data_IF_842414901430
#
_entry.id   IF_842414901430
#
_cell.length_a   1.000
_cell.length_b   1.000
_cell.length_c   1.000
_cell.angle_alpha   90.00
_cell.angle_beta   90.00
_cell.angle_gamma   90.00
#
_symmetry.space_group_name_H-M   'P 1'
#
loop_
_entity.id
_entity.type
_entity.pdbx_description
1 polymer ?
#
# COMPACT_ATOMS: atom_id res chain seq x y z
N UNK A 1 11.11 -2.11 91.74
CA UNK A 1 9.99 -1.64 91.82
C UNK A 1 9.03 -2.25 90.99
N UNK A 2 8.38 -2.65 91.09
CA UNK A 2 6.98 -2.15 92.31
C UNK A 2 5.61 -2.27 91.43
N UNK A 3 5.18 -2.94 90.72
CA UNK A 3 3.78 -3.30 91.49
C UNK A 3 2.41 -2.52 90.60
N UNK A 4 1.57 -2.95 89.72
CA UNK A 4 0.22 -3.80 90.00
C UNK A 4 -0.67 -4.01 89.46
N UNK A 5 -0.60 -5.24 88.68
CA UNK A 5 -2.13 -5.31 88.43
C UNK A 5 -3.39 -5.07 88.62
N UNK A 6 -4.71 -4.83 87.73
CA UNK A 6 -6.03 -5.51 88.64
C UNK A 6 -6.87 -5.47 87.34
N UNK A 7 -7.59 -6.70 86.87
CA UNK A 7 -8.56 -7.24 86.44
C UNK A 7 -10.04 -6.82 87.17
N UNK A 8 -10.48 -6.66 86.11
CA UNK A 8 -12.24 -6.82 86.55
C UNK A 8 -13.42 -7.17 85.70
N UNK A 9 -13.58 -8.52 85.92
CA UNK A 9 -14.59 -9.32 84.65
C UNK A 9 -15.87 -8.42 85.58
N UNK A 10 -17.36 -8.77 84.51
CA UNK A 10 -18.71 -9.19 84.98
C UNK A 10 -19.30 -8.39 83.58
N UNK A 11 -20.31 -9.23 82.89
CA UNK A 11 -21.13 -10.23 83.29
C UNK A 11 -22.33 -10.50 82.32
N UNK A 12 -22.58 -11.22 82.04
CA UNK A 12 -23.84 -12.03 81.24
C UNK A 12 -25.36 -11.39 81.42
N UNK A 13 -26.03 -10.45 80.37
CA UNK A 13 -27.53 -11.01 80.60
C UNK A 13 -28.12 -11.33 79.23
N UNK A 14 -28.79 -12.82 79.18
CA UNK A 14 -29.76 -13.04 78.39
C UNK A 14 -31.38 -12.40 78.84
N UNK A 15 -32.03 -12.21 77.43
CA UNK A 15 -33.22 -12.36 77.34
C UNK A 15 -33.83 -11.19 76.74
N UNK A 16 -34.77 -11.41 75.72
CA UNK A 16 -35.74 -12.34 74.78
C UNK A 16 -35.83 -11.66 73.17
N UNK A 17 -36.03 -12.53 72.34
CA UNK A 17 -37.71 -13.21 72.04
C UNK A 17 -38.37 -12.14 71.14
N UNK A 18 -38.66 -13.05 69.78
CA UNK A 18 -39.89 -12.78 69.17
C UNK A 18 -40.11 -11.41 68.96
N UNK A 19 -40.37 -11.47 67.38
CA UNK A 19 -41.03 -10.81 66.72
C UNK A 19 -40.61 -10.25 65.55
N UNK A 20 -40.69 -11.09 64.39
CA UNK A 20 -41.97 -11.47 63.25
C UNK A 20 -41.79 -10.71 62.23
N UNK A 21 -41.73 -11.61 60.78
CA UNK A 21 -42.21 -11.34 59.33
C UNK A 21 -41.72 -10.62 58.55
N UNK A 22 -40.46 -11.70 57.50
CA UNK A 22 -40.72 -11.83 55.76
C UNK A 22 -40.64 -10.25 55.22
N UNK A 23 -39.67 -10.18 54.80
CA UNK A 23 -39.38 -9.15 54.04
C UNK A 23 -38.87 -9.71 52.88
N UNK A 24 -39.32 -10.76 51.42
CA UNK A 24 -38.86 -11.66 50.83
C UNK A 24 -37.61 -10.13 49.81
N UNK A 25 -36.62 -10.30 49.94
CA UNK A 25 -35.40 -9.93 49.73
C UNK A 25 -35.24 -10.27 47.68
N UNK A 26 -35.73 -10.02 46.88
CA UNK A 26 -35.33 -10.04 45.80
C UNK A 26 -33.49 -10.56 45.84
N UNK A 27 -33.29 -11.37 45.64
CA UNK A 27 -31.80 -11.88 45.52
C UNK A 27 -31.91 -11.52 43.65
N UNK A 28 -31.60 -10.35 43.41
CA UNK A 28 -29.81 -10.37 42.26
C UNK A 28 -29.74 -10.72 42.39
N UNK A 29 -29.39 -12.21 41.07
CA UNK A 29 -27.90 -13.01 40.80
C UNK A 29 -27.32 -12.31 39.69
N UNK A 30 -26.38 -10.98 40.89
CA UNK A 30 -25.50 -10.49 39.77
C UNK A 30 -24.88 -11.30 39.18
N UNK A 31 -24.80 -11.84 38.37
CA UNK A 31 -24.09 -12.67 37.35
C UNK A 31 -22.38 -12.08 37.41
N UNK A 32 -21.53 -12.84 37.36
CA UNK A 32 -20.15 -11.85 37.27
C UNK A 32 -20.00 -11.02 36.37
N UNK A 33 -19.99 -10.13 36.21
CA UNK A 33 -19.37 -9.48 35.32
C UNK A 33 -18.00 -9.45 35.37
N UNK A 34 -17.78 -10.49 34.30
CA UNK A 34 -16.58 -10.75 33.94
C UNK A 34 -15.98 -9.59 33.35
N UNK A 35 -15.64 -7.98 33.96
CA UNK A 35 -14.68 -7.17 33.55
C UNK A 35 -13.69 -7.49 32.44
N UNK A 36 -14.12 -7.69 31.18
CA UNK A 36 -13.36 -7.95 29.88
C UNK A 36 -12.46 -6.90 30.18
N UNK A 37 -11.04 -7.14 30.78
CA UNK A 37 -10.08 -6.27 30.73
C UNK A 37 -10.08 -5.51 28.96
N UNK A 38 -10.18 -4.52 28.90
CA UNK A 38 -10.47 -3.83 27.82
C UNK A 38 -8.81 -3.32 27.47
N UNK A 39 -8.68 -4.66 26.36
CA UNK A 39 -7.35 -4.51 25.80
C UNK A 39 -7.35 -3.35 24.74
N UNK A 40 -5.94 -2.88 25.44
CA UNK A 40 -5.70 -1.27 24.97
C UNK A 40 -5.32 -1.33 23.43
N UNK A 41 -5.21 -0.18 22.98
CA UNK A 41 -5.47 0.25 21.24
C UNK A 41 -4.41 -0.79 20.86
N UNK A 42 -4.96 -0.93 19.49
CA UNK A 42 -3.98 -1.67 18.47
C UNK A 42 -2.89 -0.97 17.76
N UNK A 43 -1.79 -0.65 18.18
CA UNK A 43 -0.88 -0.04 17.12
C UNK A 43 -0.39 -0.25 16.07
N UNK A 44 -0.62 0.30 14.84
CA UNK A 44 -0.14 0.29 13.44
C UNK A 44 0.46 1.33 13.10
N UNK A 45 1.87 1.10 12.66
CA UNK A 45 2.69 1.57 12.23
C UNK A 45 2.57 2.34 11.01
N UNK A 46 2.75 3.39 10.32
CA UNK A 46 2.39 3.63 8.99
C UNK A 46 3.84 4.60 8.23
N UNK A 47 4.56 3.99 7.46
CA UNK A 47 5.75 4.36 7.20
C UNK A 47 5.68 4.73 5.65
N UNK A 48 5.54 6.20 5.27
CA UNK A 48 5.64 7.12 4.59
C UNK A 48 6.74 7.60 4.07
N UNK A 49 6.64 8.45 2.65
CA UNK A 49 7.64 9.12 1.85
C UNK A 49 6.81 10.47 2.02
N UNK A 50 7.08 11.37 3.40
CA UNK A 50 6.78 12.87 3.48
C UNK A 50 7.84 13.76 3.14
N UNK A 51 9.12 13.24 2.87
CA UNK A 51 10.05 14.05 2.27
C UNK A 51 10.98 13.30 1.44
N UNK A 52 12.08 13.70 1.07
CA UNK A 52 12.73 13.68 -0.43
C UNK A 52 12.11 13.23 -1.78
N UNK A 53 12.96 12.76 -2.55
CA UNK A 53 12.07 12.48 -4.03
C UNK A 53 10.80 11.92 -4.20
N UNK A 54 10.24 11.42 -3.22
CA UNK A 54 9.22 10.70 -3.49
C UNK A 54 7.90 11.37 -2.72
N UNK A 55 8.32 12.50 -1.67
CA UNK A 55 7.75 13.04 -0.85
C UNK A 55 5.74 13.48 -1.43
N UNK A 56 5.71 13.81 -2.55
CA UNK A 56 4.61 13.99 -2.79
C UNK A 56 3.31 12.64 -2.88
N UNK A 57 3.89 12.16 -3.08
CA UNK A 57 2.67 10.45 -2.61
C UNK A 57 2.55 10.32 -0.78
N UNK A 58 2.78 10.84 0.07
CA UNK A 58 3.21 10.69 1.36
C UNK A 58 1.98 11.44 2.23
N UNK A 59 1.12 12.86 1.55
CA UNK A 59 -0.05 13.49 2.30
C UNK A 59 -1.19 12.69 1.82
N UNK A 60 -1.45 12.03 0.69
CA UNK A 60 -2.47 11.42 0.65
C UNK A 60 -2.91 10.07 0.72
N UNK A 61 -1.73 9.47 0.99
CA UNK A 61 -1.64 7.70 1.71
C UNK A 61 -1.85 8.16 3.36
N UNK A 62 -1.47 8.92 3.79
CA UNK A 62 -1.78 10.18 4.99
C UNK A 62 -2.96 10.12 5.59
N UNK A 63 -3.51 10.91 4.66
CA UNK A 63 -5.26 11.30 4.71
C UNK A 63 -6.13 10.01 4.43
N UNK A 64 -5.63 9.32 3.62
CA UNK A 64 -6.31 7.96 3.38
C UNK A 64 -6.56 6.86 4.80
N UNK A 65 -4.99 6.74 5.44
CA UNK A 65 -4.57 6.24 6.54
C UNK A 65 -5.70 7.06 7.40
N UNK A 66 -5.41 7.94 7.87
CA UNK A 66 -6.41 8.61 8.98
C UNK A 66 -8.08 8.48 8.82
N UNK A 67 -8.35 8.58 7.75
CA UNK A 67 -10.05 8.38 7.29
C UNK A 67 -10.57 7.30 7.32
N UNK A 68 -9.78 6.48 7.00
CA UNK A 68 -10.20 4.32 6.92
C UNK A 68 -10.03 4.58 7.98
N UNK A 69 -8.99 4.58 8.92
CA UNK A 69 -8.97 4.63 10.83
C UNK A 69 -10.21 5.14 11.41
N UNK A 70 -10.55 5.99 11.01
CA UNK A 70 -11.50 6.76 11.99
C UNK A 70 -12.58 6.13 11.43
N UNK A 71 -13.05 5.34 10.26
CA UNK A 71 -14.13 4.75 10.09
C UNK A 71 -14.37 3.18 10.74
N UNK A 72 -13.30 2.63 11.14
CA UNK A 72 -12.80 1.57 11.33
C UNK A 72 -13.61 1.90 12.75
N UNK A 73 -12.84 2.66 13.53
CA UNK A 73 -12.95 3.30 14.99
C UNK A 73 -14.19 3.64 15.52
N UNK A 74 -14.64 4.47 14.62
CA UNK A 74 -16.20 4.85 15.01
C UNK A 74 -17.08 4.01 14.86
N UNK A 75 -16.92 2.92 14.06
CA UNK A 75 -17.94 2.17 14.00
C UNK A 75 -18.01 0.74 15.24
N UNK A 76 -17.09 1.45 16.42
CA UNK A 76 -16.58 0.75 17.45
C UNK A 76 -15.55 -0.42 16.97
N UNK A 77 -15.03 -0.29 16.29
CA UNK A 77 -13.13 -0.92 16.54
C UNK A 77 -13.70 -2.11 15.99
N UNK A 78 -12.66 -2.94 16.47
CA UNK A 78 -12.42 -4.61 16.25
C UNK A 78 -12.20 -5.09 17.97
N UNK A 79 -12.26 -6.86 17.55
CA UNK A 79 -12.32 -7.80 18.38
C UNK A 79 -13.00 -7.16 19.79
N UNK A 80 -14.27 -6.88 19.65
CA UNK A 80 -14.76 -5.93 21.19
C UNK A 80 -14.44 -4.86 21.71
N UNK A 81 -13.97 -3.75 20.95
CA UNK A 81 -14.48 -2.31 21.04
C UNK A 81 -12.63 -2.11 20.92
N UNK A 82 -11.51 -2.90 20.28
CA UNK A 82 -10.19 -2.05 20.40
C UNK A 82 -9.93 -1.18 19.41
N UNK A 83 -9.58 -0.34 19.17
CA UNK A 83 -9.24 0.64 18.03
C UNK A 83 -7.85 0.62 17.85
N UNK A 84 -7.54 1.25 16.20
CA UNK A 84 -6.51 1.44 15.75
C UNK A 84 -5.75 2.56 16.30
N UNK A 85 -4.55 2.63 16.73
CA UNK A 85 -3.62 3.92 16.82
C UNK A 85 -2.59 3.83 15.67
N UNK A 86 -2.80 5.12 14.87
CA UNK A 86 -1.89 4.68 14.03
C UNK A 86 -0.66 5.82 14.62
N UNK A 87 0.81 5.45 14.01
CA UNK A 87 1.98 6.20 14.85
C UNK A 87 2.36 6.50 13.05
N UNK A 88 2.69 7.54 12.63
CA UNK A 88 3.38 7.84 11.27
C UNK A 88 4.74 7.91 11.33
N UNK A 89 5.71 7.61 10.82
CA UNK A 89 7.16 8.30 10.37
C UNK A 89 7.21 8.30 9.35
N UNK A 90 8.57 9.10 9.23
CA UNK A 90 8.70 9.30 7.37
C UNK A 90 9.98 8.80 7.04
N UNK A 91 10.22 7.86 5.91
CA UNK A 91 11.66 7.16 5.45
C UNK A 91 12.30 7.77 4.72
N UNK A 92 12.12 9.72 4.23
CA UNK A 92 12.35 10.59 3.86
C UNK A 92 13.15 9.91 2.39
N UNK A 93 12.43 9.14 1.83
CA UNK A 93 12.50 8.25 0.28
C UNK A 93 14.48 7.48 0.31
N UNK A 94 14.62 7.25 1.93
CA UNK A 94 15.94 6.81 1.80
C UNK A 94 15.94 5.74 2.67
N UNK A 95 16.40 4.22 2.22
CA UNK A 95 16.26 3.21 3.13
C UNK A 95 17.38 3.10 4.37
N UNK A 96 17.84 3.88 4.56
CA UNK A 96 18.73 4.50 5.72
C UNK A 96 17.71 4.97 6.90
N UNK A 97 17.08 5.94 6.70
CA UNK A 97 15.96 6.75 7.31
C UNK A 97 14.38 5.65 7.11
N UNK A 98 14.61 4.69 6.24
CA UNK A 98 13.38 3.81 6.61
C UNK A 98 13.54 2.91 7.60
N UNK A 99 14.99 2.04 7.87
CA UNK A 99 15.12 1.58 8.92
C UNK A 99 15.35 2.48 9.90
N UNK A 100 15.68 3.58 10.33
CA UNK A 100 15.58 4.10 11.30
C UNK A 100 14.10 4.35 11.82
N UNK A 101 13.33 4.44 10.91
CA UNK A 101 11.44 4.70 11.69
C UNK A 101 11.12 3.53 11.92
N UNK A 102 11.44 2.52 11.17
CA UNK A 102 10.78 0.95 11.45
C UNK A 102 11.33 0.57 12.75
N UNK A 103 12.48 0.89 12.96
CA UNK A 103 13.22 0.17 14.31
C UNK A 103 12.05 1.25 15.65
N UNK A 104 12.32 2.54 15.44
CA UNK A 104 11.06 2.94 16.20
C UNK A 104 9.69 2.29 16.39
N UNK A 105 9.24 2.48 15.32
CA UNK A 105 7.50 2.09 15.35
C UNK A 105 7.87 0.60 15.73
N UNK A 106 8.56 -0.22 15.95
CA UNK A 106 8.83 -1.74 16.80
C UNK A 106 8.92 -1.37 17.99
N UNK A 107 10.33 -0.92 18.71
CA UNK A 107 10.82 -0.76 19.63
C UNK A 107 10.27 0.72 20.60
N UNK A 108 9.57 1.75 20.35
CA UNK A 108 9.01 2.97 21.16
C UNK A 108 7.28 2.28 21.04
N UNK A 109 6.71 2.45 19.56
CA UNK A 109 5.65 2.36 19.47
C UNK A 109 4.99 0.84 19.49
N UNK A 110 5.70 0.17 19.70
CA UNK A 110 5.12 -1.45 19.92
C UNK A 110 3.80 -1.82 18.63
N UNK A 111 4.27 -1.09 17.47
CA UNK A 111 3.08 -1.70 16.44
C UNK A 111 2.79 -3.35 16.21
N UNK A 112 2.18 -3.81 15.75
CA UNK A 112 1.83 -4.91 15.34
C UNK A 112 1.59 -5.09 13.73
N UNK A 113 1.69 -4.06 12.73
CA UNK A 113 2.05 -3.93 11.76
C UNK A 113 2.21 -2.58 11.05
N UNK A 114 3.52 -2.61 10.21
CA UNK A 114 3.87 -1.90 9.54
C UNK A 114 3.22 -1.59 7.67
N UNK A 115 2.84 -0.27 7.57
CA UNK A 115 1.95 -0.73 6.34
C UNK A 115 2.48 0.95 5.69
N UNK A 116 1.68 1.05 4.50
CA UNK A 116 2.09 2.61 3.96
C UNK A 116 3.46 2.42 2.92
N UNK A 117 3.95 1.33 3.18
CA UNK A 117 5.60 1.61 2.54
C UNK A 117 5.52 1.47 0.44
N UNK A 118 6.20 2.59 0.49
CA UNK A 118 5.98 2.75 -1.38
C UNK A 118 7.48 2.36 -1.40
N UNK A 119 8.32 2.84 -1.30
CA UNK A 119 9.32 2.90 -1.97
C UNK A 119 10.29 1.34 -2.15
N UNK A 120 10.42 0.93 -3.64
CA UNK A 120 11.20 -0.41 -3.25
C UNK A 120 12.28 -0.75 -2.37
N UNK A 121 13.21 -0.01 -2.54
CA UNK A 121 14.41 -0.12 -2.28
C UNK A 121 14.26 0.49 -0.33
N UNK A 122 13.28 1.20 0.04
CA UNK A 122 13.09 1.10 1.00
C UNK A 122 12.26 -0.23 1.94
N UNK A 123 11.06 -0.42 1.28
CA UNK A 123 10.92 -1.81 1.77
C UNK A 123 11.94 -3.09 1.63
N UNK A 124 12.82 -3.04 0.47
CA UNK A 124 13.49 -4.36 0.89
C UNK A 124 15.03 -4.42 1.98
N UNK A 125 14.96 -2.98 2.55
CA UNK A 125 15.79 -2.24 3.68
C UNK A 125 15.43 -2.92 4.75
N UNK A 126 14.30 -2.82 5.06
CA UNK A 126 13.35 -2.75 6.18
C UNK A 126 12.34 -4.22 6.47
N UNK A 127 12.46 -5.23 5.22
CA UNK A 127 11.70 -6.03 5.35
C UNK A 127 12.44 -7.03 6.18
N UNK A 128 13.82 -7.69 6.50
CA UNK A 128 14.24 -8.42 7.35
C UNK A 128 13.91 -8.62 8.99
N UNK A 129 14.10 -6.81 8.93
CA UNK A 129 13.15 -6.13 10.76
C UNK A 129 12.25 -6.92 11.15
N UNK A 130 11.44 -6.20 9.86
CA UNK A 130 9.89 -6.84 10.71
C UNK A 130 9.52 -8.20 10.32
N UNK A 131 10.51 -9.05 9.11
CA UNK A 131 10.16 -10.70 9.23
C UNK A 131 11.00 -11.09 10.83
N UNK A 132 11.92 -10.83 10.84
CA UNK A 132 12.79 -11.19 12.17
C UNK A 132 11.89 -10.87 13.74
N UNK A 133 11.35 -9.42 13.77
CA UNK A 133 10.30 -9.27 14.61
C UNK A 133 9.09 -9.75 14.68
N UNK A 134 8.62 -10.91 13.71
CA UNK A 134 6.95 -11.03 13.42
C UNK A 134 6.30 -10.34 13.24
N UNK A 135 6.33 -9.33 12.80
CA UNK A 135 5.88 -8.02 12.13
C UNK A 135 4.95 -8.13 11.01
N UNK A 136 3.71 -7.98 10.43
CA UNK A 136 3.58 -7.72 8.84
C UNK A 136 3.79 -6.64 8.30
N UNK A 137 4.24 -6.73 7.31
CA UNK A 137 4.27 -5.57 6.63
C UNK A 137 3.49 -5.66 5.07
N UNK A 138 2.79 -4.56 5.36
CA UNK A 138 1.85 -4.10 3.92
C UNK A 138 2.70 -3.05 3.08
N UNK A 139 2.56 -3.65 1.68
CA UNK A 139 3.75 -2.56 0.96
C UNK A 139 3.25 -2.97 -0.13
N UNK A 140 3.10 -0.91 -0.95
CA UNK A 140 2.46 -0.92 -2.43
C UNK A 140 3.99 -0.50 -3.19
N UNK A 141 5.49 -1.13 -3.02
CA UNK A 141 6.58 -1.30 -3.45
C UNK A 141 6.47 -2.56 -4.55
N UNK A 142 6.47 -2.49 -6.03
CA UNK A 142 7.07 -3.40 -7.08
C UNK A 142 7.52 -4.19 -7.33
N UNK A 143 9.28 -4.25 -6.75
CA UNK A 143 10.33 -4.97 -6.51
C UNK A 143 9.90 -6.44 -6.51
N UNK A 144 10.30 -7.15 -7.07
CA UNK A 144 9.58 -9.01 -7.24
C UNK A 144 10.41 -9.15 -5.49
N UNK A 145 11.49 -9.22 -5.30
CA UNK A 145 12.24 -9.49 -4.27
C UNK A 145 11.60 -8.85 -2.89
N UNK A 146 10.67 -8.51 -2.74
CA UNK A 146 10.12 -7.80 -1.55
C UNK A 146 9.06 -8.76 -1.30
N UNK A 147 8.35 -9.74 -1.80
CA UNK A 147 7.81 -11.07 -1.65
C UNK A 147 8.47 -12.25 -1.23
N UNK A 148 9.21 -12.44 -2.27
CA UNK A 148 10.48 -13.40 -2.75
C UNK A 148 11.25 -13.79 -1.24
N UNK A 149 11.22 -15.36 -0.76
CA UNK A 149 11.91 -15.68 0.69
C UNK A 149 11.06 -15.39 1.76
N UNK A 150 10.17 -15.11 1.59
CA UNK A 150 8.95 -14.76 2.63
C UNK A 150 8.24 -16.16 3.12
N UNK A 151 9.16 -17.10 4.24
CA UNK A 151 8.52 -18.45 4.22
C UNK A 151 7.20 -17.91 5.62
N UNK A 152 6.89 -16.94 5.97
CA UNK A 152 6.53 -16.49 7.50
C UNK A 152 5.29 -16.13 7.26
N UNK A 153 4.73 -15.27 5.69
CA UNK A 153 3.57 -15.26 5.10
C UNK A 153 3.27 -13.81 6.26
N UNK A 154 4.27 -12.91 6.43
CA UNK A 154 4.22 -11.39 6.49
C UNK A 154 4.33 -10.28 5.56
N UNK A 155 4.36 -10.69 4.52
CA UNK A 155 5.10 -9.49 3.48
C UNK A 155 3.38 -9.38 2.82
N UNK A 156 2.90 -8.84 2.14
CA UNK A 156 1.63 -8.07 1.37
C UNK A 156 1.89 -7.41 0.64
N UNK A 157 1.82 -7.40 -1.04
CA UNK A 157 1.87 -6.61 -1.59
C UNK A 157 0.65 -5.77 -2.28
N UNK A 158 -0.29 -5.13 -2.13
CA UNK A 158 -1.10 -4.09 -2.46
C UNK A 158 -0.84 -3.53 -4.31
N UNK A 159 0.19 -3.70 -5.03
CA UNK A 159 0.27 -3.55 -6.22
C UNK A 159 0.54 -4.51 -7.13
N UNK A 160 0.42 -4.40 -7.98
CA UNK A 160 1.19 -5.32 -9.24
C UNK A 160 2.79 -5.10 -8.99
N UNK A 161 3.47 -6.47 -9.52
CA UNK A 161 5.24 -6.41 -9.15
C UNK A 161 5.83 -6.03 -10.67
N UNK A 162 6.78 -6.04 -10.06
CA UNK A 162 7.69 -5.24 -11.47
C UNK A 162 8.01 -6.03 -12.88
N UNK A 163 7.68 -7.44 -12.66
CA UNK A 163 7.26 -8.35 -13.73
C UNK A 163 5.97 -8.13 -14.62
N UNK A 164 5.31 -7.68 -14.02
CA UNK A 164 3.43 -7.43 -14.29
C UNK A 164 3.54 -6.20 -15.25
N UNK A 165 4.71 -5.05 -14.72
CA UNK A 165 4.43 -3.51 -15.43
C UNK A 165 5.40 -3.64 -16.67
N UNK A 166 6.20 -4.12 -17.03
CA UNK A 166 6.94 -4.77 -18.72
C UNK A 166 5.91 -5.07 -19.48
N UNK A 167 5.48 -5.84 -19.02
CA UNK A 167 4.30 -6.51 -20.45
C UNK A 167 3.41 -5.73 -20.83
N UNK A 168 2.72 -5.10 -19.68
CA UNK A 168 1.22 -4.04 -19.80
C UNK A 168 2.12 -2.89 -20.05
N UNK A 169 3.17 -2.92 -20.19
CA UNK A 169 3.31 -1.21 -20.87
C UNK A 169 4.07 -1.69 -22.23
N UNK A 170 4.61 -2.53 -22.66
CA UNK A 170 4.66 -3.14 -23.96
C UNK A 170 3.51 -3.28 -24.76
N UNK A 171 2.03 -4.10 -24.12
CA UNK A 171 1.36 -3.91 -24.46
C UNK A 171 0.31 -2.70 -24.74
N UNK A 172 0.90 -1.63 -24.26
CA UNK A 172 0.31 -0.27 -24.13
C UNK A 172 1.12 0.05 -25.79
N UNK A 173 2.21 0.45 -25.29
CA UNK A 173 3.01 0.37 -26.50
C UNK A 173 2.52 0.20 -28.43
N UNK A 174 2.45 -0.93 -28.17
CA UNK A 174 1.64 -2.34 -29.20
C UNK A 174 0.58 -1.43 -29.69
N UNK A 175 -0.24 -1.16 -28.76
CA UNK A 175 -1.76 -0.21 -29.04
C UNK A 175 -1.69 1.06 -29.88
N UNK A 176 -0.43 1.45 -29.52
CA UNK A 176 -0.32 2.34 -30.23
C UNK A 176 0.39 1.96 -31.81
N UNK A 177 0.11 1.31 -32.15
CA UNK A 177 0.67 0.15 -33.48
C UNK A 177 2.39 0.60 -33.95
N UNK A 178 3.08 1.02 -32.59
CA UNK A 178 4.33 0.91 -32.96
C UNK A 178 5.39 -0.19 -32.99
N UNK A 179 6.11 -0.86 -34.18
CA UNK A 179 6.92 -1.99 -34.63
C UNK A 179 8.17 -1.71 -34.42
N UNK A 180 8.93 -0.56 -33.92
CA UNK A 180 10.13 -0.87 -33.53
C UNK A 180 10.02 -0.42 -32.36
N UNK A 181 11.14 -0.47 -31.55
CA UNK A 181 11.06 0.02 -30.15
C UNK A 181 12.47 0.18 -29.26
N UNK A 182 12.69 0.74 -28.93
CA UNK A 182 14.23 0.60 -27.70
C UNK A 182 13.70 0.62 -26.01
N UNK A 183 14.62 0.47 -25.43
CA UNK A 183 13.87 0.36 -24.39
C UNK A 183 15.26 1.37 -23.53
N UNK A 184 15.30 2.16 -22.69
CA UNK A 184 16.14 2.73 -21.49
C UNK A 184 15.73 2.58 -20.17
N UNK A 185 16.17 2.09 -19.69
CA UNK A 185 16.43 1.85 -18.04
C UNK A 185 16.88 1.92 -17.61
N UNK A 186 16.97 2.47 -16.20
CA UNK A 186 17.79 2.73 -14.27
C UNK A 186 18.45 1.47 -14.09
N UNK A 187 19.20 1.58 -13.70
CA UNK A 187 20.03 0.20 -12.71
C UNK A 187 19.10 0.33 -11.44
N UNK A 188 18.16 -0.72 -12.10
CA UNK A 188 17.66 -0.42 -10.38
C UNK A 188 17.11 -1.99 -9.91
N UNK A 189 16.75 -2.13 -8.85
CA UNK A 189 15.97 -3.50 -8.49
C UNK A 189 14.34 -3.47 -9.17
N UNK A 190 13.65 -2.40 -8.76
CA UNK A 190 12.57 -2.26 -9.59
C UNK A 190 12.65 -2.25 -11.16
N UNK A 191 13.19 -1.95 -11.81
CA UNK A 191 13.04 -1.18 -13.10
C UNK A 191 13.95 -2.62 -13.94
N UNK A 192 14.50 -3.34 -13.90
CA UNK A 192 15.60 -4.56 -14.12
C UNK A 192 14.64 -5.70 -14.61
N UNK A 193 13.82 -6.38 -13.70
CA UNK A 193 12.76 -7.51 -13.65
C UNK A 193 11.42 -6.73 -14.81
N UNK A 194 11.52 -6.08 -15.12
CA UNK A 194 10.47 -5.48 -16.15
C UNK A 194 10.73 -5.91 -17.63
N UNK A 195 12.59 -5.53 -17.94
CA UNK A 195 13.17 -5.32 -19.27
C UNK A 195 12.83 -6.70 -20.21
N UNK A 196 12.64 -7.93 -19.80
CA UNK A 196 12.85 -8.83 -20.22
C UNK A 196 11.66 -9.61 -20.86
N UNK A 197 10.72 -9.66 -19.52
CA UNK A 197 9.04 -9.52 -19.69
C UNK A 197 8.43 -9.02 -20.72
N UNK A 198 8.87 -7.81 -20.61
CA UNK A 198 8.67 -6.46 -22.35
C UNK A 198 8.89 -7.12 -22.97
N UNK A 199 10.24 -7.42 -23.42
CA UNK A 199 10.95 -7.96 -24.61
C UNK A 199 10.12 -8.71 -25.24
N UNK A 200 9.54 -10.02 -24.58
CA UNK A 200 8.29 -11.23 -24.91
C UNK A 200 7.28 -10.89 -25.35
N UNK A 201 6.98 -9.30 -24.82
CA UNK A 201 5.44 -8.90 -25.52
C UNK A 201 5.64 -7.98 -26.32
N UNK A 202 6.55 -7.66 -26.79
CA UNK A 202 6.73 -6.97 -27.90
C UNK A 202 6.97 -7.85 -28.92
N UNK A 203 7.81 -8.77 -28.76
CA UNK A 203 7.64 -9.86 -29.69
C UNK A 203 6.23 -10.80 -30.13
N UNK A 204 5.76 -11.34 -29.11
CA UNK A 204 4.78 -11.75 -29.20
C UNK A 204 3.36 -10.74 -30.03
N UNK A 205 3.27 -9.65 -30.15
CA UNK A 205 2.98 -8.76 -30.42
C UNK A 205 3.86 -7.90 -31.59
N UNK A 206 4.98 -8.67 -32.43
CA UNK A 206 5.16 -8.73 -33.92
C UNK A 206 5.63 -7.10 -33.38
N UNK A 207 6.40 -6.45 -32.67
CA UNK A 207 7.23 -5.50 -32.50
C UNK A 207 8.66 -5.95 -32.10
N UNK A 208 9.63 -5.32 -32.61
CA UNK A 208 11.05 -5.43 -32.66
C UNK A 208 11.73 -4.64 -31.77
N UNK A 209 12.31 -5.17 -30.54
CA UNK A 209 13.30 -4.21 -29.88
C UNK A 209 14.92 -4.30 -30.41
N UNK A 210 15.12 -2.85 -31.20
CA UNK A 210 16.17 -2.31 -31.91
C UNK A 210 17.51 -2.40 -30.85
N UNK A 211 17.40 -2.15 -29.63
CA UNK A 211 18.88 -1.70 -28.87
C UNK A 211 17.65 -1.98 -27.08
N UNK A 212 18.32 -2.06 -26.25
CA UNK A 212 18.03 -1.95 -24.89
C UNK A 212 19.62 -1.11 -24.35
N UNK A 213 19.24 -0.70 -23.52
CA UNK A 213 20.75 0.51 -22.87
C UNK A 213 19.90 0.39 -21.27
N UNK A 214 20.88 0.21 -20.61
CA UNK A 214 20.90 0.38 -19.22
C UNK A 214 21.92 1.31 -18.39
N UNK A 215 21.01 2.26 -18.06
CA UNK A 215 22.01 3.07 -17.28
C UNK A 215 22.29 3.17 -15.59
N UNK A 216 23.35 4.10 -15.11
CA UNK A 216 23.38 3.85 -14.06
C UNK A 216 22.74 5.56 -13.44
N UNK A 217 21.70 5.64 -12.26
CA UNK A 217 21.06 6.53 -11.86
C UNK A 217 22.21 7.87 -11.49
N UNK A 218 21.81 9.27 -11.39
CA UNK A 218 22.60 10.14 -10.92
C UNK A 218 23.65 10.71 -11.31
N UNK A 219 23.31 10.34 -13.12
CA UNK A 219 24.76 10.66 -13.73
C UNK A 219 24.60 12.03 -13.83
N UNK A 220 26.21 13.07 -14.22
CA UNK A 220 26.43 14.27 -14.66
C UNK A 220 25.50 14.62 -16.09
N UNK A 221 25.70 13.73 -16.77
CA UNK A 221 25.31 13.33 -18.28
C UNK A 221 24.37 12.05 -18.50
N UNK A 222 23.66 12.55 -20.12
CA UNK A 222 22.73 10.71 -20.69
C UNK A 222 23.18 11.19 -22.05
N UNK A 223 23.88 11.89 -22.71
CA UNK A 223 23.83 12.31 -23.44
C UNK A 223 24.74 11.03 -24.57
N UNK A 224 25.87 9.69 -23.75
CA UNK A 224 25.53 8.59 -24.51
C UNK A 224 24.74 7.81 -24.71
N UNK A 225 23.99 7.75 -23.79
CA UNK A 225 22.44 6.74 -23.71
C UNK A 225 21.83 7.44 -24.92
N UNK A 226 21.55 8.80 -24.62
CA UNK A 226 20.21 9.12 -25.39
C UNK A 226 21.07 9.16 -26.89
N UNK A 227 22.23 9.51 -27.35
CA UNK A 227 22.49 8.81 -28.72
C UNK A 227 22.65 8.12 -29.30
N UNK A 228 22.52 7.06 -28.41
CA UNK A 228 22.81 5.43 -28.49
C UNK A 228 21.56 5.00 -29.54
N UNK A 229 20.01 5.10 -28.31
CA UNK A 229 18.99 5.03 -28.44
C UNK A 229 18.36 5.87 -29.73
N UNK A 230 18.47 7.29 -29.03
CA UNK A 230 17.13 8.62 -29.99
C UNK A 230 17.87 8.56 -31.36
N UNK A 231 19.35 8.61 -31.52
CA UNK A 231 20.62 8.58 -32.46
C UNK A 231 20.51 7.62 -33.71
N UNK A 232 19.98 5.96 -32.70
CA UNK A 232 20.20 5.04 -34.06
C UNK A 232 19.59 5.27 -35.39
N UNK A 233 20.25 4.32 -36.10
CA UNK A 233 19.96 4.64 -37.35
C UNK A 233 19.49 2.83 -38.15
N UNK A 234 17.94 2.57 -38.46
CA UNK A 234 17.27 3.65 -38.26
C UNK A 234 16.98 3.90 -36.67
N UNK A 235 16.52 4.93 -36.42
CA UNK A 235 15.61 5.30 -35.09
C UNK A 235 14.40 4.51 -35.01
N UNK A 236 13.93 3.97 -33.53
CA UNK A 236 13.00 3.56 -32.79
C UNK A 236 11.33 4.44 -33.39
N UNK A 237 10.76 4.30 -33.45
CA UNK A 237 9.24 4.48 -33.41
C UNK A 237 9.17 5.38 -31.99
N UNK A 238 9.32 4.40 -31.25
CA UNK A 238 9.27 4.92 -29.84
C UNK A 238 10.23 4.17 -29.40
N UNK A 239 10.42 5.24 -27.22
CA UNK A 239 11.60 4.21 -26.61
C UNK A 239 10.39 4.12 -25.49
N UNK A 240 10.95 2.98 -24.59
CA UNK A 240 10.42 2.51 -23.47
C UNK A 240 11.05 2.84 -22.16
N UNK A 241 10.94 4.12 -21.60
CA UNK A 241 11.47 4.69 -20.78
C UNK A 241 11.49 4.28 -19.13
N UNK A 242 12.25 3.47 -18.45
CA UNK A 242 12.26 3.00 -17.48
C UNK A 242 13.05 3.61 -16.27
N UNK A 243 12.57 4.49 -15.03
CA UNK A 243 13.67 5.06 -14.36
C UNK A 243 12.65 5.91 -13.68
N UNK A 244 13.74 6.75 -13.11
CA UNK A 244 12.81 8.07 -11.98
C UNK A 244 13.11 9.18 -12.42
N UNK A 245 12.24 10.51 -11.82
CA UNK A 245 11.77 11.62 -12.49
C UNK A 245 13.21 12.49 -12.65
N UNK A 246 14.15 12.32 -12.06
CA UNK A 246 15.48 13.46 -11.92
C UNK A 246 16.16 12.61 -13.19
N UNK A 247 16.29 11.75 -13.48
CA UNK A 247 17.44 10.74 -14.86
C UNK A 247 16.62 11.12 -16.05
N UNK A 248 15.42 11.33 -15.61
CA UNK A 248 14.28 11.42 -16.98
C UNK A 248 14.13 12.74 -17.18
N UNK A 249 14.49 13.94 -16.55
CA UNK A 249 14.19 15.14 -16.77
C UNK A 249 15.56 15.94 -17.95
N UNK A 250 16.47 15.06 -17.48
CA UNK A 250 17.93 15.02 -18.36
C UNK A 250 17.97 14.01 -19.18
N UNK A 251 17.24 13.33 -19.35
CA UNK A 251 17.24 12.66 -20.79
C UNK A 251 16.41 13.05 -21.61
N UNK A 252 15.15 13.44 -21.15
CA UNK A 252 14.48 14.47 -22.20
C UNK A 252 14.78 15.25 -22.82
N UNK A 253 15.84 16.46 -21.66
CA UNK A 253 16.47 17.29 -22.47
C UNK A 253 17.51 17.19 -23.58
N UNK A 254 17.81 15.94 -23.10
CA UNK A 254 19.26 15.90 -24.17
C UNK A 254 18.77 15.33 -25.57
N UNK A 255 17.25 14.65 -25.57
CA UNK A 255 16.48 14.07 -26.37
C UNK A 255 16.54 15.32 -27.55
N UNK A 256 15.74 16.36 -26.65
CA UNK A 256 15.15 17.33 -27.53
C UNK A 256 15.98 18.29 -28.28
N UNK A 257 17.36 18.84 -27.30
CA UNK A 257 18.70 19.07 -28.27
C UNK A 257 19.19 18.01 -29.48
N UNK A 258 19.27 17.16 -29.72
CA UNK A 258 19.05 16.14 -30.20
C UNK A 258 18.42 16.59 -31.77
N UNK A 259 17.21 16.77 -31.59
CA UNK A 259 15.96 17.54 -32.34
C UNK A 259 15.22 15.58 -32.66
N UNK A 260 15.54 14.63 -31.80
CA UNK A 260 15.07 13.12 -31.74
C UNK A 260 13.37 13.11 -32.38
N UNK A 261 13.06 12.33 -32.94
CA UNK A 261 11.66 12.36 -33.07
C UNK A 261 10.91 10.87 -32.85
N UNK A 262 11.72 9.78 -31.79
CA UNK A 262 11.20 8.94 -31.44
C UNK A 262 9.80 9.33 -30.72
N UNK A 263 8.85 8.45 -30.40
CA UNK A 263 7.94 8.68 -29.39
C UNK A 263 8.37 8.29 -27.99
N UNK A 264 7.94 8.82 -26.93
CA UNK A 264 8.42 8.46 -25.22
C UNK A 264 7.53 7.75 -25.00
N UNK A 265 7.34 6.60 -24.07
CA UNK A 265 6.41 6.38 -22.90
C UNK A 265 7.51 5.89 -21.63
N UNK A 266 7.00 6.79 -20.83
CA UNK A 266 7.67 6.38 -19.27
C UNK A 266 6.62 6.01 -18.37
N UNK A 267 7.30 5.48 -17.30
CA UNK A 267 6.78 5.19 -15.63
C UNK A 267 6.02 6.48 -15.22
N UNK A 268 4.92 6.58 -14.92
CA UNK A 268 4.57 7.45 -14.17
C UNK A 268 5.07 8.41 -13.42
N UNK A 269 6.13 7.66 -12.35
CA UNK A 269 7.12 8.43 -11.74
C UNK A 269 8.12 9.23 -12.36
N UNK A 270 8.54 9.09 -13.55
CA UNK A 270 9.47 10.00 -14.37
C UNK A 270 8.56 11.16 -14.83
N UNK A 271 7.64 10.98 -15.20
CA UNK A 271 7.06 11.67 -16.30
C UNK A 271 5.58 12.29 -15.63
N UNK A 272 5.45 12.19 -13.93
CA UNK A 272 4.84 12.51 -12.75
C UNK A 272 3.34 13.21 -13.01
N UNK A 273 2.38 12.46 -12.04
CA UNK A 273 1.30 12.37 -12.19
C UNK A 273 1.03 14.37 -11.28
N UNK A 274 1.67 14.63 -10.79
CA UNK A 274 1.95 15.90 -10.16
C UNK A 274 2.15 17.25 -10.67
N UNK A 275 2.64 16.59 -11.77
CA UNK A 275 2.93 17.92 -12.36
C UNK A 275 4.84 18.57 -12.80
N UNK A 276 5.64 17.79 -11.67
CA UNK A 276 7.02 18.26 -11.47
C UNK A 276 7.95 18.35 -12.89
N UNK A 277 7.42 16.51 -13.55
CA UNK A 277 8.33 16.93 -15.09
C UNK A 277 7.60 17.68 -15.83
N UNK A 278 6.35 18.45 -16.01
CA UNK A 278 5.80 19.72 -16.85
C UNK A 278 6.68 20.81 -16.14
N UNK A 279 6.71 21.11 -14.56
CA UNK A 279 7.28 22.16 -14.24
C UNK A 279 8.55 22.17 -14.98
N UNK A 280 9.63 21.10 -14.89
CA UNK A 280 10.96 20.95 -15.13
C UNK A 280 11.67 21.42 -16.21
N UNK A 281 10.21 20.77 -17.17
CA UNK A 281 11.47 21.04 -18.66
C UNK A 281 10.05 21.77 -19.47
N UNK A 282 9.16 21.96 -18.96
CA UNK A 282 8.30 22.94 -19.71
C UNK A 282 6.78 21.79 -20.50
N UNK A 283 6.00 23.11 -20.24
CA UNK A 283 4.55 22.24 -21.35
C UNK A 283 4.78 21.77 -22.67
N UNK A 284 5.48 22.37 -23.82
CA UNK A 284 5.77 22.20 -24.96
C UNK A 284 6.94 21.02 -25.13
N UNK A 285 7.86 21.23 -23.97
CA UNK A 285 8.55 19.59 -24.39
C UNK A 285 7.86 18.23 -23.53
N UNK A 286 7.38 18.17 -22.26
CA UNK A 286 6.72 17.34 -22.13
C UNK A 286 5.19 16.90 -23.37
N UNK A 287 5.15 17.34 -24.04
CA UNK A 287 3.59 17.54 -24.81
C UNK A 287 3.59 16.35 -25.84
N UNK A 288 2.52 15.45 -25.50
CA UNK A 288 2.66 14.40 -26.38
C UNK A 288 3.71 13.01 -25.64
N UNK A 289 4.24 13.42 -24.56
CA UNK A 289 4.56 12.15 -24.05
C UNK A 289 4.24 11.37 -23.24
N UNK A 290 3.78 9.96 -23.00
CA UNK A 290 3.53 9.10 -22.89
C UNK A 290 3.85 8.31 -21.70
N UNK A 291 2.33 8.20 -20.90
CA UNK A 291 3.14 7.50 -19.41
C UNK A 291 2.53 6.57 -18.58
N UNK A 292 3.07 5.53 -18.07
CA UNK A 292 2.28 4.27 -17.35
C UNK A 292 2.41 4.13 -16.05
N UNK A 293 1.46 3.54 -15.21
CA UNK A 293 1.27 3.50 -13.73
C UNK A 293 0.16 2.36 -14.03
N UNK A 294 0.53 1.66 -12.29
CA UNK A 294 -1.26 0.81 -11.93
C UNK A 294 -1.98 1.66 -11.76
N UNK A 295 -3.47 1.36 -11.93
CA UNK A 295 -4.85 1.72 -12.07
C UNK A 295 -5.54 1.16 -10.73
N UNK A 296 -6.17 2.43 -9.99
CA UNK A 296 -7.15 1.42 -9.37
C UNK A 296 -8.38 1.10 -9.81
N UNK A 297 -9.24 0.29 -9.30
CA UNK A 297 -10.58 0.04 -10.35
C UNK A 297 -11.82 1.12 -10.68
N UNK A 298 -11.05 1.85 -11.30
CA UNK A 298 -11.98 3.25 -11.87
C UNK A 298 -12.84 2.44 -12.15
N UNK A 299 -14.57 3.34 -11.77
CA UNK A 299 -15.50 3.54 -12.62
C UNK A 299 -16.41 2.02 -11.16
N UNK A 300 -15.76 1.40 -10.27
CA UNK A 300 -15.95 0.60 -9.30
C UNK A 300 -16.47 1.00 -7.96
N UNK A 301 -17.66 0.16 -7.30
CA UNK A 301 -18.72 1.47 -6.15
C UNK A 301 -17.38 1.21 -5.15
N UNK A 302 -16.34 0.44 -5.00
CA UNK A 302 -15.48 0.68 -3.91
C UNK A 302 -14.58 1.65 -4.30
N UNK A 303 -13.78 2.40 -5.52
CA UNK A 303 -13.46 3.51 -5.50
C UNK A 303 -14.12 4.69 -5.62
N UNK A 304 -15.63 4.66 -5.88
CA UNK A 304 -16.48 5.87 -6.02
C UNK A 304 -16.52 6.21 -4.70
N UNK A 305 -16.60 5.16 -3.53
CA UNK A 305 -17.35 5.26 -2.44
C UNK A 305 -15.51 5.82 -1.70
N UNK A 306 -14.42 5.48 -2.15
CA UNK A 306 -13.18 5.71 -1.99
C UNK A 306 -13.19 7.23 -2.31
N UNK A 307 -12.85 7.78 -3.54
CA UNK A 307 -12.88 9.50 -4.14
C UNK A 307 -14.19 10.06 -3.11
N UNK A 308 -14.91 9.98 -2.73
CA UNK A 308 -15.89 10.39 -1.56
C UNK A 308 -15.41 10.40 -0.43
N UNK A 309 -15.31 10.02 0.13
CA UNK A 309 -14.27 9.81 1.82
C UNK A 309 -12.75 10.74 1.21
N UNK A 310 -11.80 10.87 0.41
CA UNK A 310 -10.94 11.63 0.22
C UNK A 310 -11.71 13.21 -0.39
N UNK A 311 -13.01 12.91 -0.20
CA UNK A 311 -13.46 14.42 -0.87
C UNK A 311 -13.20 14.93 -2.32
N UNK A 312 -12.77 14.22 -3.36
CA UNK A 312 -12.69 14.33 -4.45
C UNK A 312 -13.92 14.86 -5.19
N UNK A 313 -13.63 15.87 -6.38
CA UNK A 313 -14.51 16.50 -6.83
C UNK A 313 -14.63 16.05 -8.27
N UNK A 314 -13.93 15.34 -8.73
CA UNK A 314 -14.01 15.10 -9.65
C UNK A 314 -13.80 13.44 -9.86
N UNK A 315 -14.91 12.42 -10.13
CA UNK A 315 -14.86 10.98 -10.58
C UNK A 315 -14.08 9.96 -11.27
N UNK A 316 -12.97 11.02 -12.08
CA UNK A 316 -11.94 10.13 -12.15
C UNK A 316 -10.35 10.66 -11.69
N UNK A 317 -10.38 11.16 -10.50
CA UNK A 317 -9.54 11.48 -9.60
C UNK A 317 -8.40 10.53 -9.67
N UNK A 318 -7.10 10.25 -9.57
CA UNK A 318 -6.30 8.99 -9.42
C UNK A 318 -5.62 9.23 -7.98
N UNK A 319 -5.71 8.45 -7.08
CA UNK A 319 -5.47 8.26 -5.74
C UNK A 319 -5.08 6.97 -5.66
N UNK A 320 -4.07 6.74 -6.33
CA UNK A 320 -3.05 5.07 -6.67
C UNK A 320 -2.82 5.02 -5.28
N UNK A 321 -2.09 5.16 -4.70
CA UNK A 321 -1.21 4.81 -3.20
C UNK A 321 -2.06 4.71 -2.43
N UNK A 322 -2.91 6.31 -2.08
CA UNK A 322 -3.68 6.46 -1.23
C UNK A 322 -4.88 5.24 -0.96
N UNK A 323 -5.24 4.82 -2.65
CA UNK A 323 -6.42 3.36 -2.77
C UNK A 323 -5.76 2.59 -2.34
N UNK A 324 -4.65 1.67 -1.91
CA UNK A 324 -4.06 0.89 -1.21
C UNK A 324 -3.51 1.13 0.01
N UNK A 325 -3.69 1.96 0.58
CA UNK A 325 -3.51 2.67 2.14
C UNK A 325 -4.68 1.99 2.89
N UNK A 326 -5.62 3.05 2.34
CA UNK A 326 -6.96 2.30 2.67
C UNK A 326 -7.27 1.23 2.50
N UNK A 327 -6.91 -0.14 1.57
CA UNK A 327 -7.10 -1.16 1.38
C UNK A 327 -5.92 -1.61 2.30
N UNK A 328 -5.12 -1.41 2.82
CA UNK A 328 -4.17 -2.04 3.89
C UNK A 328 -4.64 -2.02 5.20
N UNK A 329 -5.45 -0.63 5.89
CA UNK A 329 -6.00 -0.91 6.78
C UNK A 329 -7.25 -1.63 6.63
N UNK A 330 -8.13 -1.80 5.62
CA UNK A 330 -9.67 -2.82 5.74
C UNK A 330 -8.90 -3.79 5.97
N UNK A 331 -7.94 -4.56 5.09
CA UNK A 331 -6.99 -5.49 5.08
C UNK A 331 -6.89 -6.19 6.75
N UNK A 332 -5.92 -5.00 7.38
CA UNK A 332 -5.77 -5.81 8.42
C UNK A 332 -6.97 -5.56 9.63
N UNK A 333 -7.92 -4.74 9.50
CA UNK A 333 -8.97 -5.02 10.47
C UNK A 333 -9.94 -5.60 10.12
N UNK A 334 -10.59 -6.77 8.90
CA UNK A 334 -11.07 -7.93 8.68
C UNK A 334 -9.87 -9.06 8.98
N UNK A 335 -8.71 -9.05 9.14
CA UNK A 335 -7.90 -10.12 9.40
C UNK A 335 -8.05 -10.49 10.74
N UNK A 336 -7.53 -9.28 11.42
CA UNK A 336 -7.35 -9.28 13.04
C UNK A 336 -8.51 -9.36 13.32
N UNK A 337 -9.91 -8.96 13.27
CA UNK A 337 -11.10 -9.19 13.59
C UNK A 337 -11.68 -10.73 13.43
N UNK A 338 -11.40 -11.37 12.25
CA UNK A 338 -11.57 -12.34 11.88
C UNK A 338 -10.45 -13.44 13.08
N UNK A 339 -9.42 -13.45 12.50
CA UNK A 339 -8.34 -14.21 13.64
C UNK A 339 -8.52 -14.18 15.12
N UNK A 340 -9.50 -12.72 15.55
CA UNK A 340 -9.25 -12.51 16.91
C UNK A 340 -8.28 -12.07 17.50
N UNK A 341 -6.84 -12.06 17.02
CA UNK A 341 -5.62 -11.15 17.13
C UNK A 341 -5.26 -10.56 16.90
N UNK A 342 -4.22 -9.99 17.67
CA UNK A 342 -3.20 -9.20 17.09
C UNK A 342 -1.64 -9.78 16.54
N UNK A 343 -1.59 -10.77 16.71
CA UNK A 343 -0.23 -11.46 16.15
C UNK A 343 -0.25 -11.86 14.85
N UNK A 344 0.85 -11.26 14.37
CA UNK A 344 0.94 -11.65 12.70
C UNK A 344 1.41 -12.46 12.23
N UNK A 345 1.95 -13.58 13.18
CA UNK A 345 1.65 -15.02 12.57
C UNK A 345 0.42 -15.76 12.84
N UNK A 346 -0.49 -15.04 13.22
CA UNK A 346 -1.54 -15.82 13.44
C UNK A 346 -3.18 -14.91 12.29
N UNK A 347 -3.00 -13.68 12.19
CA UNK A 347 -4.07 -12.69 11.68
C UNK A 347 -3.87 -12.42 10.10
N UNK A 348 -2.35 -13.02 9.58
CA UNK A 348 -1.70 -12.59 8.56
C UNK A 348 -2.17 -14.04 7.79
N UNK A 349 -2.86 -14.98 8.34
CA UNK A 349 -3.38 -16.32 7.44
C UNK A 349 -4.72 -15.67 6.89
N UNK A 350 -5.13 -15.57 8.03
CA UNK A 350 -6.63 -14.63 7.61
C UNK A 350 -6.66 -13.99 6.77
N UNK A 351 -5.83 -13.32 6.07
CA UNK A 351 -6.01 -12.50 4.91
C UNK A 351 -6.36 -13.08 3.56
N UNK A 352 -6.23 -13.92 2.96
CA UNK A 352 -6.71 -14.84 2.27
C UNK A 352 -8.39 -15.21 2.20
N UNK A 353 -8.70 -15.55 3.70
CA UNK A 353 -10.17 -15.56 3.76
C UNK A 353 -11.25 -14.68 3.75
N UNK A 354 -10.54 -13.24 4.16
CA UNK A 354 -11.32 -12.11 4.08
C UNK A 354 -11.39 -11.42 2.60
N UNK A 355 -9.98 -11.80 1.77
CA UNK A 355 -9.80 -10.96 0.50
C UNK A 355 -10.43 -11.36 -0.98
N UNK A 356 -9.65 -12.94 -0.32
CA UNK A 356 -9.77 -13.71 -1.99
C UNK A 356 -11.28 -14.46 -2.17
N UNK A 357 -11.67 -14.76 -3.22
CA UNK A 357 -13.02 -15.88 -3.52
C UNK A 357 -12.48 -17.24 -2.82
N UNK A 358 -13.86 -17.63 -2.58
CA UNK A 358 -14.80 -17.94 -2.79
C UNK A 358 -15.60 -16.74 -2.03
N UNK A 359 -16.45 -16.15 -1.86
CA UNK A 359 -17.07 -15.16 -0.82
C UNK A 359 -18.22 -14.21 -1.26
N UNK A 360 -18.93 -13.69 -0.67
CA UNK A 360 -19.68 -12.24 -0.96
C UNK A 360 -19.15 -10.96 -1.03
N UNK A 361 -18.98 -10.51 -2.10
CA UNK A 361 -18.18 -9.85 -2.75
C UNK A 361 -18.80 -8.33 -1.61
N UNK A 362 -18.18 -7.74 -0.80
CA UNK A 362 -18.29 -6.75 -0.02
C UNK A 362 -17.11 -5.27 -0.21
N UNK A 363 -17.97 -3.99 -0.52
CA UNK A 363 -16.78 -2.91 -0.70
C UNK A 363 -17.47 -1.76 0.00
N UNK A 364 -17.60 -2.34 1.28
CA UNK A 364 -17.92 -1.41 2.43
C UNK A 364 -17.19 -2.03 3.99
N UNK A 365 -16.04 -1.29 4.59
CA UNK A 365 -15.25 -1.48 5.59
C UNK A 365 -16.23 -2.28 6.75
N UNK A 366 -17.31 -1.27 6.98
CA UNK A 366 -18.30 -1.52 8.13
C UNK A 366 -18.92 -2.71 7.98
N UNK A 367 -19.81 -2.96 6.74
CA UNK A 367 -21.12 -4.05 6.30
C UNK A 367 -20.01 -5.35 6.19
N UNK A 368 -18.53 -5.19 5.64
CA UNK A 368 -17.58 -6.57 6.13
C UNK A 368 -17.26 -7.20 7.10
N UNK A 369 -16.85 -6.15 8.25
CA UNK A 369 -16.42 -6.57 9.62
C UNK A 369 -18.03 -7.15 10.43
N UNK A 370 -18.82 -6.26 10.04
CA UNK A 370 -19.91 -7.57 10.33
C UNK A 370 -20.39 -8.80 9.92
N UNK A 371 -20.16 -8.56 8.63
CA UNK A 371 -20.22 -9.95 7.75
C UNK A 371 -19.20 -10.64 8.73
N UNK A 372 -17.92 -10.63 8.71
CA UNK A 372 -16.82 -11.39 9.10
C UNK A 372 -17.33 -11.55 10.90
N UNK A 373 -17.73 -10.80 11.41
CA UNK A 373 -18.20 -10.86 13.21
C UNK A 373 -19.46 -12.76 13.10
N UNK A 374 -19.98 -12.00 12.11
CA UNK A 374 -21.15 -13.08 11.83
C UNK A 374 -20.91 -15.03 11.60
N UNK A 375 -19.79 -14.85 10.53
CA UNK A 375 -19.22 -15.68 10.17
C UNK A 375 -18.91 -15.93 8.83
N UNK A 376 -19.84 -15.09 8.10
CA UNK A 376 -20.21 -15.05 6.64
C UNK A 376 -18.56 -15.53 6.07
N UNK A 377 -18.64 -15.39 5.10
CA UNK A 377 -17.30 -15.54 3.84
C UNK A 377 -17.64 -14.26 2.78
N UNK A 378 -16.47 -13.83 2.87
CA UNK A 378 -16.35 -12.51 2.39
C UNK A 378 -15.05 -12.25 1.09
N UNK A 379 -15.23 -11.45 -0.03
CA UNK A 379 -14.43 -11.09 -0.87
C UNK A 379 -14.81 -9.60 -1.04
N UNK A 380 -13.41 -8.86 0.10
CA UNK A 380 -13.80 -7.24 0.39
C UNK A 380 -12.82 -6.81 -0.77
N UNK A 381 -13.70 -5.96 -1.64
CA UNK A 381 -13.43 -5.21 -2.70
C UNK A 381 -12.77 -3.80 -2.47
N UNK A 382 -11.60 -3.55 -2.64
CA UNK A 382 -10.93 -2.28 -1.84
C UNK A 382 -10.85 -1.33 -3.29
N UNK A 383 -10.54 -0.16 -2.58
CA UNK A 383 -10.20 1.22 -3.56
C UNK A 383 -9.43 0.98 -4.23
N UNK A 384 -7.71 0.92 -3.56
CA UNK A 384 -6.55 0.02 -5.17
C UNK A 384 -6.87 -0.57 -5.56
N UNK A 385 -7.46 -1.75 -5.22
CA UNK A 385 -7.67 -2.97 -6.11
C UNK A 385 -8.55 -4.04 -5.46
N UNK A 386 -9.12 -4.64 -6.28
CA UNK A 386 -10.07 -5.94 -5.98
C UNK A 386 -9.20 -6.72 -4.63
N UNK A 387 -7.95 -6.17 -4.08
CA UNK A 387 -7.74 -6.86 -2.28
C UNK A 387 -7.19 -8.71 -2.97
N UNK A 388 -7.14 -9.23 -4.30
CA UNK A 388 -7.19 -10.79 -4.41
C UNK A 388 -5.41 -10.73 -4.62
N UNK A 389 -5.29 -12.03 -3.66
CA UNK A 389 -3.20 -12.47 -3.14
C UNK A 389 -3.53 -13.81 -3.74
N UNK A 390 -2.26 -13.62 -4.18
CA UNK A 390 -1.40 -15.40 -4.37
C UNK A 390 -0.96 -15.42 -3.23
N UNK A 391 -0.75 -16.86 -3.33
CA UNK A 391 0.25 -17.55 -2.12
C UNK A 391 1.44 -16.79 -1.50
N UNK A 392 2.10 -16.22 -2.20
CA UNK A 392 3.02 -15.42 -1.65
C UNK A 392 2.38 -13.88 -1.31
N UNK A 393 1.66 -13.27 -1.19
CA UNK A 393 1.20 -12.46 -1.14
C UNK A 393 1.38 -11.31 -1.91
N UNK A 394 1.34 -11.44 -3.56
CA UNK A 394 1.23 -10.67 -4.44
C UNK A 394 -0.07 -10.62 -4.79
N UNK A 395 -0.60 -9.00 -4.88
CA UNK A 395 -1.47 -8.58 -5.25
C UNK A 395 -1.92 -9.58 -6.86
N UNK A 396 -3.21 -9.83 -7.09
CA UNK A 396 -3.56 -10.39 -8.35
C UNK A 396 -4.18 -9.35 -9.47
N UNK A 397 -4.61 -8.25 -8.90
CA UNK A 397 -4.86 -7.26 -10.11
C UNK A 397 -3.99 -6.79 -10.14
N UNK A 398 -4.24 -6.36 -11.86
CA UNK A 398 -3.06 -6.27 -12.95
C UNK A 398 -3.74 -5.06 -13.72
N UNK A 399 -4.74 -4.00 -13.17
CA UNK A 399 -4.74 -2.57 -13.69
C UNK A 399 -3.73 -1.66 -14.06
N UNK A 400 -4.00 -1.22 -15.26
CA UNK A 400 -2.48 -0.02 -15.76
C UNK A 400 -3.25 0.90 -16.09
N UNK A 401 -3.04 2.18 -16.30
CA UNK A 401 -3.43 3.13 -16.99
C UNK A 401 -2.39 3.84 -17.67
N UNK A 402 -2.85 3.60 -18.88
CA UNK A 402 -2.09 4.42 -19.79
C UNK A 402 -2.54 5.76 -20.31
N UNK A 403 -1.54 6.99 -20.08
CA UNK A 403 -1.80 8.58 -20.26
C UNK A 403 -1.00 9.33 -21.28
N UNK A 404 -0.99 10.41 -21.34
CA UNK A 404 -0.57 11.10 -22.56
C UNK A 404 -0.94 12.60 -21.65
N UNK A 405 0.55 13.27 -21.89
CA UNK A 405 0.58 14.97 -21.45
C UNK A 405 -0.26 15.12 -22.74
N UNK A 406 -1.24 16.65 -22.34
CA UNK A 406 -1.68 16.95 -23.42
C UNK A 406 -2.13 18.49 -22.78
N UNK A 407 -1.62 19.39 -23.46
CA UNK A 407 -1.69 20.98 -23.09
C UNK A 407 -1.16 21.08 -21.48
N UNK A 408 -0.08 20.45 -21.06
CA UNK A 408 0.32 20.60 -19.81
C UNK A 408 -0.49 19.50 -19.06
N UNK A 409 -1.30 18.77 -19.17
CA UNK A 409 -2.46 18.12 -18.53
C UNK A 409 -2.28 16.55 -18.31
N UNK A 410 -2.29 15.63 -17.82
CA UNK A 410 -2.29 14.22 -17.88
C UNK A 410 -3.98 13.45 -18.05
N UNK A 411 -4.02 13.25 -19.35
CA UNK A 411 -4.95 12.20 -19.91
C UNK A 411 -5.30 11.39 -19.49
N UNK A 412 -5.98 10.39 -19.61
CA UNK A 412 -5.87 8.35 -19.45
C UNK A 412 -6.44 8.76 -21.24
N UNK A 413 -6.07 7.62 -21.41
CA UNK A 413 -5.66 7.34 -23.26
C UNK A 413 -6.39 5.69 -23.44
N UNK A 414 -6.21 4.79 -21.77
CA UNK A 414 -6.70 3.32 -21.90
C UNK A 414 -6.58 2.98 -20.19
N UNK A 415 -7.14 1.99 -20.30
CA UNK A 415 -7.07 1.16 -18.89
C UNK A 415 -5.91 -0.31 -19.60
N UNK A 416 -5.66 -0.56 -19.13
CA UNK A 416 -4.70 -2.18 -19.57
C UNK A 416 -5.08 -3.37 -18.72
N UNK A 417 -5.46 -3.98 -18.82
CA UNK A 417 -4.98 -5.45 -18.19
C UNK A 417 -3.53 -6.30 -18.38
N UNK A 418 -3.06 -5.97 -17.07
CA UNK A 418 -1.91 -6.83 -17.32
C UNK A 418 -1.91 -8.51 -17.43
N UNK A 419 -1.04 -8.85 -17.98
CA UNK A 419 -1.23 -10.70 -17.44
C UNK A 419 -1.77 -11.04 -16.89
N UNK A 420 -2.85 -11.86 -17.10
CA UNK A 420 -3.11 -13.07 -15.86
C UNK A 420 -2.56 -13.68 -15.82
N UNK A 421 -2.07 -14.24 -14.34
CA UNK A 421 -1.00 -15.23 -14.28
C UNK A 421 -1.82 -16.89 -14.01
#
# INVERSE_FOLDING_TARGET
>A
MSRTRTSVSKSIHRRAVLGGMAAAGAFSVAGPYVARAQQGDINIGVLLPFTGSQGAYGPDMRKAAELTTKIVNDAGGIMGGRKFRLFFEDDESSPTAGLAATKKLLEVNKCVAVIGIWGSPIAMAIKPVLVNANTCMMVSGAANAITDGDTKGLVWRFQAKATDWGPAMAQAMLSRGWKTVSILAQQNAFVIPMIEPAKKTFAAGGAKVLDTVIYNPDQPSYRAEVQRIFGANPAPEAVMCLGLLTDFVSIVREEVRMGATSKIMALSIMADAEGKFIEAVGPDVAEGIEHFQPAPPLGTPSYRKFLKLMGATDDNALYLFAGNTHDQICTLALAMEKAKSTDSLVYTKEIPAVDNPPGEEVDDIIVALDKVRAGVKINFQGAGSICDFDARGDQLNRHFGHFRIEKGKQKLVQIIKGPTG
#
